data_IF_290243933471
#
_entry.id   IF_290243933471
#
_cell.length_a   1.000
_cell.length_b   1.000
_cell.length_c   1.000
_cell.angle_alpha   90.00
_cell.angle_beta   90.00
_cell.angle_gamma   90.00
#
_symmetry.space_group_name_H-M   'P 1'
#
loop_
_entity.id
_entity.type
_entity.pdbx_description
1 polymer ?
#
# COMPACT_ATOMS: atom_id res chain seq x y z
N UNK A 1 -9.07 -2.59 7.20
CA UNK A 1 -7.82 -1.65 7.31
C UNK A 1 -8.79 -0.48 7.47
N UNK A 2 -7.80 0.25 8.29
CA UNK A 2 -7.86 1.87 8.67
C UNK A 2 -8.06 2.52 7.19
N UNK A 3 -9.15 3.21 7.32
CA UNK A 3 -9.30 4.81 5.91
C UNK A 3 -8.50 5.44 5.76
N UNK A 4 -6.89 5.78 7.02
CA UNK A 4 -5.91 6.21 6.00
C UNK A 4 -5.14 5.35 5.48
N UNK A 5 -5.16 4.09 5.71
CA UNK A 5 -4.73 2.86 4.63
C UNK A 5 -5.13 2.59 3.44
N UNK A 6 -6.27 3.09 3.32
CA UNK A 6 -7.90 2.90 1.94
C UNK A 6 -7.35 3.87 1.38
N UNK A 7 -7.06 4.88 1.83
CA UNK A 7 -6.75 6.96 0.68
C UNK A 7 -4.99 6.38 0.29
N UNK A 8 -3.93 5.74 1.40
CA UNK A 8 -2.87 5.51 0.72
C UNK A 8 -2.64 4.71 -0.13
N UNK A 9 -3.68 3.50 -0.76
CA UNK A 9 -3.32 1.89 -1.59
C UNK A 9 -4.11 2.82 -2.64
N UNK A 10 -5.34 3.25 -2.37
CA UNK A 10 -5.73 4.20 -3.77
C UNK A 10 -4.52 5.18 -4.44
N UNK A 11 -3.93 6.31 -3.57
CA UNK A 11 -2.86 6.98 -4.47
C UNK A 11 -1.82 6.15 -4.85
N UNK A 12 -1.42 5.08 -4.05
CA UNK A 12 -0.17 4.22 -4.66
C UNK A 12 -0.92 3.54 -5.94
N UNK A 13 -1.93 2.78 -6.03
CA UNK A 13 -2.54 2.18 -7.25
C UNK A 13 -2.50 3.04 -8.63
N UNK A 14 -2.58 4.66 -8.84
CA UNK A 14 -3.05 5.67 -9.62
C UNK A 14 -1.60 5.54 -9.97
N UNK A 15 -0.51 5.47 -9.06
CA UNK A 15 0.64 5.99 -9.24
C UNK A 15 1.33 4.52 -10.11
N UNK A 16 1.42 3.61 -9.86
CA UNK A 16 1.37 2.47 -10.16
C UNK A 16 0.48 2.02 -11.73
N UNK A 17 -0.50 3.01 -12.56
CA UNK A 17 -1.24 2.95 -13.52
C UNK A 17 -2.01 0.91 -12.79
N UNK A 18 -2.59 0.80 -11.81
CA UNK A 18 -2.93 -0.70 -11.56
C UNK A 18 -4.68 -0.42 -11.13
N UNK A 19 -5.02 -1.26 -11.04
CA UNK A 19 -6.57 -1.49 -10.71
C UNK A 19 -6.50 -1.27 -9.16
N UNK A 20 -7.02 -0.18 -8.36
CA UNK A 20 -7.38 -0.14 -6.89
C UNK A 20 -7.51 -1.50 -6.19
N UNK A 21 -8.47 -1.88 -7.00
CA UNK A 21 -8.97 -3.56 -6.47
C UNK A 21 -8.12 -4.21 -6.56
N UNK A 22 -7.19 -4.67 -7.34
CA UNK A 22 -6.31 -5.84 -7.62
C UNK A 22 -4.92 -5.33 -6.71
N UNK A 23 -4.92 -4.22 -6.73
CA UNK A 23 -3.83 -4.12 -5.75
C UNK A 23 -3.82 -3.59 -4.59
N UNK A 24 -5.07 -3.38 -3.93
CA UNK A 24 -5.51 -3.85 -2.51
C UNK A 24 -5.98 -5.68 -2.16
N UNK A 25 -6.41 -6.53 -3.27
CA UNK A 25 -6.26 -7.70 -3.16
C UNK A 25 -4.65 -8.24 -2.73
N UNK A 26 -3.76 -7.65 -3.69
CA UNK A 26 -2.52 -8.12 -3.39
C UNK A 26 -1.74 -7.58 -1.90
N UNK A 27 -1.87 -6.24 -1.67
CA UNK A 27 -1.70 -5.39 -0.19
C UNK A 27 -2.14 -6.78 0.37
N UNK A 28 -3.33 -7.05 0.50
CA UNK A 28 -3.97 -7.74 1.72
C UNK A 28 -3.01 -8.91 1.91
N UNK A 29 -2.91 -9.90 0.77
CA UNK A 29 -2.38 -11.32 0.89
C UNK A 29 -0.94 -10.85 1.37
N UNK A 30 -0.10 -10.29 1.25
CA UNK A 30 1.26 -9.44 1.33
C UNK A 30 1.13 -9.34 2.65
N UNK A 31 0.17 -8.24 3.27
CA UNK A 31 -0.17 -7.72 4.64
C UNK A 31 0.22 -8.76 5.44
N UNK A 32 -0.85 -9.77 4.94
CA UNK A 32 -1.10 -10.92 6.31
C UNK A 32 0.13 -11.68 6.55
N UNK A 33 0.97 -12.12 5.43
CA UNK A 33 2.20 -12.75 5.53
C UNK A 33 3.13 -12.06 6.11
N UNK A 34 3.08 -10.68 6.47
CA UNK A 34 4.14 -9.41 7.40
C UNK A 34 4.41 -9.70 8.70
N UNK A 35 5.15 -9.27 8.89
CA UNK A 35 5.63 -9.13 10.38
C UNK A 35 5.30 -8.23 10.55
N UNK A 36 5.38 -7.30 12.20
CA UNK A 36 4.66 -5.48 12.43
C UNK A 36 5.63 -5.22 11.66
N UNK A 37 7.14 -5.20 11.88
CA UNK A 37 8.56 -4.11 11.27
C UNK A 37 8.02 -4.30 10.11
N UNK A 38 7.69 -5.64 9.05
CA UNK A 38 7.99 -5.36 7.32
C UNK A 38 6.53 -4.57 7.15
N UNK A 39 5.18 -4.29 8.07
CA UNK A 39 4.38 -3.87 7.49
C UNK A 39 4.45 -2.35 7.96
N UNK A 40 5.48 -1.73 8.64
CA UNK A 40 5.54 -0.34 8.84
C UNK A 40 6.51 -0.14 7.51
N UNK A 41 7.65 -1.05 7.44
CA UNK A 41 8.17 -0.63 6.26
C UNK A 41 8.07 -0.41 5.05
N UNK A 42 6.85 -1.32 4.39
CA UNK A 42 5.90 -1.54 3.26
C UNK A 42 5.22 -0.35 3.19
N UNK A 43 4.52 0.45 4.32
CA UNK A 43 4.13 1.77 4.33
C UNK A 43 4.73 2.89 3.94
N UNK A 44 5.87 3.00 5.13
CA UNK A 44 6.92 3.92 4.29
C UNK A 44 7.17 4.24 3.15
N UNK A 45 7.43 2.73 2.69
CA UNK A 45 8.26 2.77 1.61
C UNK A 45 6.99 3.31 0.26
N UNK A 46 5.90 2.78 0.64
CA UNK A 46 4.31 3.43 -0.35
C UNK A 46 4.43 4.91 -0.04
N UNK A 47 4.70 5.26 1.09
CA UNK A 47 4.54 7.04 1.12
C UNK A 47 5.80 7.56 0.59
N UNK A 48 6.86 7.46 0.27
CA UNK A 48 8.22 7.70 0.02
C UNK A 48 7.98 7.65 -1.77
N UNK A 49 7.20 6.76 -1.68
CA UNK A 49 6.96 6.08 -3.61
C UNK A 49 6.27 7.40 -3.63
N UNK A 50 5.14 7.41 -3.45
CA UNK A 50 4.40 8.59 -3.18
C UNK A 50 5.14 10.07 -3.17
N UNK A 51 6.11 10.50 -2.40
CA UNK A 51 6.38 11.92 -2.23
C UNK A 51 7.70 12.01 -2.78
N UNK A 52 8.17 11.00 -3.93
CA UNK A 52 9.08 11.25 -5.11
C UNK A 52 8.54 11.44 -6.25
N UNK A 53 7.24 11.37 -6.14
CA UNK A 53 6.53 11.44 -7.65
C UNK A 53 6.36 13.24 -7.67
#
# INVERSE_FOLDING_TARGET
MNQKTAKLIRKYALLKGMDEEKLKKSLKREWQAMNKFQKDKHRQDMIQALIKK
#
